data_IF_937412072742
#
_entry.id   IF_937412072742
#
_cell.length_a   1.000
_cell.length_b   1.000
_cell.length_c   1.000
_cell.angle_alpha   90.00
_cell.angle_beta   90.00
_cell.angle_gamma   90.00
#
_symmetry.space_group_name_H-M   'P 1'
#
loop_
_entity.id
_entity.type
_entity.pdbx_description
1 polymer ?
#
# COMPACT_ATOMS: atom_id res chain seq x y z
N UNK A 1 -50.06 59.35 -1.54
CA UNK A 1 -48.67 59.35 -2.85
C UNK A 1 -47.52 58.57 -1.98
N UNK A 2 -46.25 57.89 -1.65
CA UNK A 2 -46.23 56.97 -2.16
C UNK A 2 -44.97 56.11 -1.41
N UNK A 3 -45.41 54.80 -0.76
CA UNK A 3 -44.07 54.19 -0.48
C UNK A 3 -43.10 53.64 -1.15
N UNK A 4 -41.81 53.43 -0.45
CA UNK A 4 -40.34 53.05 -1.36
C UNK A 4 -39.13 53.43 -0.30
N UNK A 5 -39.05 52.39 0.57
CA UNK A 5 -38.16 51.23 0.99
C UNK A 5 -37.17 51.28 -0.26
N UNK A 6 -35.86 51.68 0.30
CA UNK A 6 -34.40 51.20 -0.50
C UNK A 6 -34.10 49.96 0.35
N UNK A 7 -33.74 49.10 -0.39
CA UNK A 7 -33.38 47.71 -0.51
C UNK A 7 -32.02 47.02 -0.03
N UNK A 8 -31.70 47.03 1.16
CA UNK A 8 -30.23 46.10 1.60
C UNK A 8 -30.16 44.71 0.52
N UNK A 9 -29.03 45.21 -0.05
CA UNK A 9 -28.54 43.44 -1.00
C UNK A 9 -27.40 43.64 -0.54
N UNK A 10 -27.06 42.12 0.20
CA UNK A 10 -26.09 41.68 1.25
C UNK A 10 -24.86 41.51 0.04
N UNK A 11 -24.03 41.98 0.12
CA UNK A 11 -22.75 41.56 -0.92
C UNK A 11 -22.71 39.80 -1.29
N UNK A 12 -22.69 39.92 -2.92
CA UNK A 12 -22.42 38.35 -3.15
C UNK A 12 -21.35 38.23 -2.93
N UNK A 13 -21.02 37.18 -2.10
CA UNK A 13 -19.18 36.36 -1.98
C UNK A 13 -19.45 35.53 -3.95
N UNK A 14 -18.42 36.06 -4.05
CA UNK A 14 -17.38 35.33 -5.11
C UNK A 14 -17.22 34.38 -4.85
N UNK A 15 -17.60 33.49 -5.37
CA UNK A 15 -17.08 32.02 -4.93
C UNK A 15 -15.87 31.71 -6.04
N UNK A 16 -14.40 32.30 -5.41
CA UNK A 16 -13.61 31.73 -5.81
C UNK A 16 -13.59 30.21 -6.06
N UNK A 17 -13.98 29.91 -7.50
CA UNK A 17 -13.62 28.41 -8.23
C UNK A 17 -12.12 28.06 -8.04
N UNK A 18 -12.04 27.15 -6.84
CA UNK A 18 -10.49 27.03 -7.31
C UNK A 18 -10.15 26.32 -8.21
N UNK A 19 -9.59 27.35 -9.15
CA UNK A 19 -8.44 26.18 -10.42
C UNK A 19 -7.69 25.35 -9.96
N UNK A 20 -7.73 23.85 -9.79
CA UNK A 20 -7.19 23.29 -9.62
C UNK A 20 -6.19 22.48 -10.96
N UNK A 21 -5.66 23.51 -11.45
CA UNK A 21 -5.03 23.39 -12.73
C UNK A 21 -3.97 24.31 -12.38
N UNK A 22 -3.08 23.55 -11.73
CA UNK A 22 -1.70 24.35 -11.13
C UNK A 22 -0.59 23.44 -10.23
N UNK A 23 0.41 22.40 -11.24
CA UNK A 23 1.77 22.24 -10.78
C UNK A 23 2.38 20.71 -11.62
N UNK A 24 1.61 19.95 -12.21
CA UNK A 24 1.99 18.23 -12.92
C UNK A 24 3.75 18.06 -12.69
N UNK A 25 4.13 18.57 -11.62
CA UNK A 25 5.41 18.60 -11.78
C UNK A 25 5.83 17.51 -10.35
N UNK A 26 5.42 17.48 -9.07
CA UNK A 26 5.94 16.96 -7.51
C UNK A 26 4.54 17.32 -7.29
N UNK A 27 3.93 16.22 -7.04
CA UNK A 27 2.50 16.04 -6.23
C UNK A 27 2.61 14.88 -4.74
N UNK A 28 3.16 15.68 -3.87
CA UNK A 28 3.10 15.28 -2.69
C UNK A 28 1.90 14.65 -2.00
N UNK A 29 0.78 14.65 -2.46
CA UNK A 29 -0.54 13.98 -2.83
C UNK A 29 -0.62 12.68 -2.94
N UNK A 30 0.37 12.14 -3.71
CA UNK A 30 0.60 10.41 -3.43
C UNK A 30 1.85 9.70 -2.74
N UNK A 31 2.54 10.57 -2.02
CA UNK A 31 3.26 10.22 -0.68
C UNK A 31 2.39 9.27 -0.02
N UNK A 32 2.53 7.99 0.53
CA UNK A 32 1.36 7.41 1.60
C UNK A 32 1.02 8.06 2.47
N UNK A 33 1.09 9.27 2.67
CA UNK A 33 0.37 10.13 4.17
C UNK A 33 -0.51 10.71 3.54
N UNK A 34 -1.39 10.65 2.40
CA UNK A 34 -2.77 11.26 2.26
C UNK A 34 -3.56 9.98 1.14
N UNK A 35 -3.77 8.77 1.61
CA UNK A 35 -4.41 8.19 1.24
C UNK A 35 -5.76 8.20 1.93
N UNK A 36 -7.00 8.16 1.09
CA UNK A 36 -8.21 8.51 2.30
C UNK A 36 -8.84 7.65 2.96
N UNK A 37 -9.18 7.71 4.04
CA UNK A 37 -9.79 6.54 5.30
C UNK A 37 -11.04 5.83 4.29
N UNK A 38 -11.71 5.82 3.88
CA UNK A 38 -11.92 4.87 3.31
C UNK A 38 -11.56 4.23 1.92
N UNK A 39 -10.11 3.77 1.77
CA UNK A 39 -9.34 3.70 0.85
C UNK A 39 -7.95 3.09 1.91
N UNK A 40 -7.72 3.19 3.16
CA UNK A 40 -6.93 2.47 3.77
C UNK A 40 -6.09 1.55 3.65
N UNK A 41 -6.78 0.46 3.03
CA UNK A 41 -6.12 -1.18 2.69
C UNK A 41 -5.65 -0.65 1.32
N UNK A 42 -5.25 0.16 0.37
CA UNK A 42 -4.00 0.39 -0.43
C UNK A 42 -3.12 1.17 -0.04
N UNK A 43 -2.80 1.55 1.52
CA UNK A 43 -1.39 2.29 1.56
C UNK A 43 -0.46 1.40 1.88
N UNK A 44 -0.56 0.21 2.33
CA UNK A 44 0.54 -0.74 2.33
C UNK A 44 0.98 -1.17 0.98
N UNK A 45 0.26 -0.76 0.01
CA UNK A 45 0.45 -1.68 -1.67
C UNK A 45 1.47 0.10 -1.94
N UNK A 46 1.19 1.06 -1.86
CA UNK A 46 1.63 2.21 -2.20
C UNK A 46 3.36 2.23 -1.65
N UNK A 47 2.95 2.35 -0.52
CA UNK A 47 4.25 2.19 0.81
C UNK A 47 5.22 1.34 -0.16
N UNK A 48 5.02 0.35 -0.32
CA UNK A 48 5.70 -0.90 -1.28
C UNK A 48 6.11 -0.18 -2.37
N UNK A 49 5.39 0.33 -3.28
CA UNK A 49 5.48 0.64 -4.79
C UNK A 49 6.58 2.04 -4.65
N UNK A 50 6.71 2.61 -3.80
CA UNK A 50 7.70 3.72 -3.35
C UNK A 50 9.01 3.21 -2.91
N UNK A 51 8.82 1.88 -2.25
CA UNK A 51 9.92 1.22 -1.20
C UNK A 51 10.97 0.66 -2.52
N UNK A 52 10.29 0.31 -3.62
CA UNK A 52 10.74 -0.64 -4.81
C UNK A 52 11.19 0.07 -5.76
N UNK A 53 10.85 1.51 -6.11
CA UNK A 53 10.63 2.00 -7.79
C UNK A 53 12.30 2.33 -7.72
N UNK A 54 13.02 2.40 -6.87
CA UNK A 54 15.06 2.64 -6.83
C UNK A 54 15.11 1.40 -7.30
N UNK A 55 14.57 0.42 -7.23
CA UNK A 55 15.17 -1.01 -7.41
C UNK A 55 14.44 -1.23 -8.48
N UNK A 56 13.38 -1.25 -9.26
CA UNK A 56 12.65 -1.49 -9.87
C UNK A 56 11.74 -0.74 -10.51
N UNK A 57 11.45 0.60 -11.47
CA UNK A 57 10.17 1.45 -11.87
C UNK A 57 9.19 0.43 -12.29
N UNK A 58 9.16 -0.07 -12.78
CA UNK A 58 8.26 -1.19 -13.64
C UNK A 58 7.14 -1.64 -12.26
N UNK A 59 8.26 -2.26 -11.85
CA UNK A 59 7.43 -3.56 -10.13
C UNK A 59 7.02 -1.92 -9.69
N UNK A 60 7.57 -0.75 -9.47
CA UNK A 60 6.66 0.26 -8.96
C UNK A 60 5.00 0.56 -9.33
N UNK A 61 5.61 0.74 -10.67
CA UNK A 61 4.51 1.18 -11.77
C UNK A 61 3.20 -0.03 -11.34
N UNK A 62 3.43 -0.81 -11.32
CA UNK A 62 2.47 -2.39 -11.30
C UNK A 62 2.12 -2.49 -10.41
N UNK A 63 2.87 -2.27 -9.06
CA UNK A 63 2.06 -2.27 -7.30
C UNK A 63 1.27 -0.89 -7.68
N UNK A 64 1.33 0.39 -7.80
CA UNK A 64 0.23 1.42 -8.20
C UNK A 64 -0.49 1.05 -8.70
N UNK A 65 -0.20 0.15 -10.13
CA UNK A 65 -1.86 0.20 -10.96
C UNK A 65 -2.57 -0.65 -10.41
N UNK A 66 -1.87 -1.98 -9.40
CA UNK A 66 -2.91 -2.72 -8.74
C UNK A 66 -3.30 -1.92 -7.44
N UNK A 67 -3.29 -1.19 -6.81
CA UNK A 67 -3.12 -0.30 -5.50
C UNK A 67 -5.23 0.50 -6.91
N UNK A 68 -4.51 1.12 -7.78
CA UNK A 68 -5.69 1.78 -8.12
C UNK A 68 -7.06 1.00 -8.50
N UNK A 69 -6.60 -0.35 -8.93
CA UNK A 69 -7.83 -1.10 -9.59
C UNK A 69 -8.62 -2.02 -8.08
N UNK A 70 -7.50 -1.79 -7.20
CA UNK A 70 -7.96 -2.36 -5.63
C UNK A 70 -9.36 -1.06 -4.99
N UNK A 71 -8.38 0.08 -5.12
CA UNK A 71 -9.28 1.00 -5.28
C UNK A 71 -10.37 1.47 -5.57
N UNK A 72 -10.48 0.94 -7.07
CA UNK A 72 -12.14 1.04 -7.65
C UNK A 72 -12.37 -0.33 -7.63
N UNK A 73 -12.31 -0.91 -6.70
CA UNK A 73 -13.46 -2.09 -6.34
C UNK A 73 -13.44 -2.00 -5.23
N UNK A 74 -12.82 -1.71 -4.30
CA UNK A 74 -13.74 -0.78 -3.03
C UNK A 74 -14.80 0.30 -3.10
N UNK A 75 -14.34 1.29 -4.25
CA UNK A 75 -15.48 2.66 -3.93
C UNK A 75 -15.58 2.74 -5.55
N UNK A 76 -16.25 1.84 -6.85
CA UNK A 76 -16.55 2.06 -7.71
C UNK A 76 -16.94 3.47 -8.31
N UNK A 77 -18.18 3.88 -7.23
CA UNK A 77 -18.37 5.22 -7.30
C UNK A 77 -17.22 6.58 -7.25
N UNK A 78 -16.65 6.52 -6.56
CA UNK A 78 -15.24 7.37 -6.15
C UNK A 78 -16.26 8.27 -5.46
N UNK A 79 -16.94 7.99 -4.17
CA UNK A 79 -18.12 8.26 -3.46
C UNK A 79 -17.75 9.37 -2.27
N UNK A 80 -16.94 8.56 -1.78
CA UNK A 80 -15.95 8.80 -0.61
C UNK A 80 -14.66 10.01 -0.34
N UNK A 81 -14.86 10.43 0.62
CA UNK A 81 -14.46 11.55 0.67
C UNK A 81 -12.96 11.93 0.64
N UNK A 82 -13.09 12.66 -0.42
CA UNK A 82 -11.05 13.26 -0.91
C UNK A 82 -10.75 12.13 -2.07
N UNK A 83 -11.70 11.07 -2.30
CA UNK A 83 -11.52 9.97 -3.54
C UNK A 83 -11.25 9.99 -4.38
N UNK A 84 -12.49 10.59 -5.19
CA UNK A 84 -12.32 10.76 -6.37
C UNK A 84 -10.87 12.09 -6.96
N UNK A 85 -10.64 12.69 -5.78
CA UNK A 85 -9.18 13.48 -6.39
C UNK A 85 -8.04 12.69 -6.50
N UNK A 86 -8.14 11.63 -5.46
CA UNK A 86 -6.92 10.92 -5.13
C UNK A 86 -7.19 10.08 -6.17
N UNK A 87 -8.00 8.95 -6.62
CA UNK A 87 -8.18 8.36 -8.14
C UNK A 87 -7.63 8.90 -9.41
N UNK A 88 -8.08 10.33 -9.25
CA UNK A 88 -7.56 11.17 -10.54
C UNK A 88 -6.09 11.23 -10.37
N UNK A 89 -5.74 11.80 -9.37
CA UNK A 89 -4.18 12.30 -9.10
C UNK A 89 -3.35 10.81 -9.21
N UNK A 90 -3.36 9.88 -9.01
CA UNK A 90 -3.02 7.82 -9.16
C UNK A 90 -3.28 7.62 -10.53
N UNK A 91 -4.30 8.36 -10.91
CA UNK A 91 -4.56 8.08 -12.60
C UNK A 91 -3.44 8.66 -14.02
N UNK A 92 -3.43 9.90 -13.34
CA UNK A 92 -2.65 10.80 -14.00
C UNK A 92 -0.46 10.01 -13.46
N UNK A 93 -0.58 9.76 -12.70
CA UNK A 93 0.68 9.75 -12.25
C UNK A 93 1.21 8.00 -13.44
N UNK A 94 0.14 6.64 -13.05
CA UNK A 94 -0.07 5.78 -13.77
C UNK A 94 0.05 5.91 -15.38
N UNK A 95 -0.34 6.91 -16.25
CA UNK A 95 -0.37 7.51 -17.41
C UNK A 95 0.93 7.72 -17.64
N UNK A 96 1.44 8.70 -16.71
CA UNK A 96 2.91 9.47 -17.15
C UNK A 96 4.27 7.89 -16.92
N UNK A 97 3.78 7.11 -15.78
CA UNK A 97 4.56 6.31 -15.02
C UNK A 97 4.91 4.99 -16.71
N UNK A 98 3.53 4.81 -17.10
CA UNK A 98 3.27 3.74 -18.22
C UNK A 98 4.33 3.92 -18.76
N UNK A 99 4.12 4.97 -19.31
CA UNK A 99 4.95 5.48 -20.88
C UNK A 99 6.31 4.81 -20.97
N UNK A 100 7.24 5.64 -19.10
CA UNK A 100 8.60 5.84 -18.84
C UNK A 100 8.65 4.83 -18.48
N UNK A 101 8.32 3.78 -17.92
CA UNK A 101 8.79 2.50 -17.25
C UNK A 101 8.59 1.66 -18.41
N UNK A 102 7.43 1.87 -19.67
CA UNK A 102 7.60 0.75 -20.62
C UNK A 102 9.25 0.62 -21.43
N UNK A 103 9.16 2.06 -21.78
CA UNK A 103 10.77 1.97 -22.42
C UNK A 103 11.82 1.03 -22.12
N UNK A 104 11.80 0.74 -20.88
CA UNK A 104 12.78 0.21 -20.08
C UNK A 104 12.25 -1.33 -19.67
N UNK A 105 11.57 -1.67 -19.83
CA UNK A 105 11.02 -3.24 -19.96
C UNK A 105 11.37 -4.30 -20.82
N UNK A 106 12.59 -5.19 -20.13
CA UNK A 106 12.77 -6.19 -20.80
C UNK A 106 12.10 -7.67 -21.51
N UNK A 107 11.27 -8.11 -20.40
CA UNK A 107 10.12 -8.75 -20.49
C UNK A 107 9.09 -8.63 -20.27
N UNK A 108 7.66 -9.09 -20.70
CA UNK A 108 6.88 -9.98 -19.67
C UNK A 108 6.56 -9.35 -18.31
N UNK A 109 5.10 -8.03 -18.30
CA UNK A 109 5.07 -8.04 -16.68
C UNK A 109 4.93 -8.88 -15.66
N UNK A 110 3.98 -10.05 -15.93
CA UNK A 110 4.26 -11.14 -14.71
C UNK A 110 5.62 -11.61 -14.63
N UNK A 111 6.81 -11.73 -15.86
CA UNK A 111 8.07 -12.20 -15.79
C UNK A 111 9.02 -11.28 -15.34
N UNK A 112 8.92 -9.85 -14.97
CA UNK A 112 9.29 -8.56 -14.12
C UNK A 112 8.97 -8.55 -12.99
N UNK A 113 7.62 -9.05 -12.44
CA UNK A 113 7.38 -9.25 -11.41
C UNK A 113 7.63 -10.72 -10.44
N UNK A 114 7.77 -11.94 -11.47
CA UNK A 114 8.45 -13.22 -11.05
C UNK A 114 10.14 -12.97 -10.32
N UNK A 115 10.32 -12.24 -11.50
CA UNK A 115 12.10 -12.03 -11.36
C UNK A 115 12.31 -11.32 -10.08
N UNK A 116 11.70 -10.26 -10.01
CA UNK A 116 12.15 -9.31 -9.08
C UNK A 116 11.42 -9.81 -7.52
N UNK A 117 10.45 -10.57 -7.52
CA UNK A 117 10.09 -11.32 -6.13
C UNK A 117 11.27 -12.53 -5.67
N UNK A 118 12.02 -12.98 -6.44
CA UNK A 118 12.78 -13.73 -6.36
C UNK A 118 14.15 -13.17 -6.17
N UNK A 119 14.67 -11.96 -6.67
CA UNK A 119 15.86 -11.04 -6.22
C UNK A 119 15.22 -10.68 -4.59
N UNK A 120 14.25 -10.16 -4.87
CA UNK A 120 13.94 -9.61 -3.46
C UNK A 120 14.16 -11.10 -2.31
N UNK A 121 13.63 -12.06 -2.38
CA UNK A 121 13.14 -12.87 -1.57
C UNK A 121 14.49 -13.46 -1.16
N UNK A 122 15.78 -13.54 -2.11
CA UNK A 122 17.46 -14.11 -1.46
C UNK A 122 17.79 -13.01 -0.98
N UNK A 123 18.01 -11.95 -1.58
CA UNK A 123 18.87 -10.32 -0.78
C UNK A 123 17.59 -10.18 0.28
N UNK A 124 16.61 -10.22 0.77
CA UNK A 124 16.08 -9.42 1.93
C UNK A 124 15.59 -10.47 2.86
N UNK A 125 14.90 -11.52 2.44
CA UNK A 125 14.41 -12.52 3.35
C UNK A 125 15.52 -13.65 4.18
N UNK A 126 16.26 -14.55 2.96
CA UNK A 126 17.26 -15.20 2.97
C UNK A 126 18.47 -14.99 3.47
N UNK A 127 18.68 -13.60 2.63
CA UNK A 127 20.19 -12.84 2.97
C UNK A 127 19.94 -12.14 5.18
N UNK A 128 18.77 -11.32 5.05
CA UNK A 128 18.77 -10.93 6.57
C UNK A 128 18.80 -12.20 7.70
N UNK A 129 17.80 -13.33 6.98
CA UNK A 129 17.89 -14.84 8.30
C UNK A 129 19.25 -15.17 8.13
N UNK A 130 19.78 -15.03 7.32
CA UNK A 130 21.10 -15.80 7.58
C UNK A 130 22.67 -14.55 8.05
N UNK A 131 22.34 -13.51 8.72
CA UNK A 131 22.98 -12.68 8.95
C UNK A 131 23.24 -12.96 10.56
N UNK A 132 24.53 -12.53 10.99
CA UNK A 132 25.04 -13.07 12.32
C UNK A 132 24.29 -12.04 13.07
N UNK A 133 23.81 -10.73 12.81
CA UNK A 133 23.03 -9.91 13.83
C UNK A 133 21.74 -9.96 13.00
N UNK A 134 20.73 -10.76 13.44
CA UNK A 134 19.44 -10.35 13.10
C UNK A 134 18.62 -9.66 13.53
N UNK A 135 17.74 -9.06 12.67
CA UNK A 135 17.21 -7.25 13.40
C UNK A 135 15.93 -7.57 12.81
N UNK A 136 15.15 -8.27 13.86
CA UNK A 136 13.63 -8.35 14.03
C UNK A 136 12.97 -7.63 13.06
N UNK A 137 12.84 -6.21 13.37
CA UNK A 137 11.87 -5.10 12.64
C UNK A 137 12.39 -5.58 11.10
N UNK A 138 13.64 -5.07 10.05
CA UNK A 138 13.81 -5.22 9.15
C UNK A 138 13.29 -6.61 8.64
N UNK A 139 13.23 -7.51 9.63
CA UNK A 139 12.47 -8.94 8.79
C UNK A 139 11.09 -8.74 8.29
N UNK A 140 10.24 -8.16 9.82
CA UNK A 140 8.89 -7.59 9.46
C UNK A 140 8.51 -7.28 8.59
N UNK A 141 9.43 -6.02 8.18
CA UNK A 141 9.15 -4.91 7.29
C UNK A 141 9.59 -5.91 5.73
N UNK A 142 10.19 -7.21 6.06
CA UNK A 142 10.93 -7.42 5.07
C UNK A 142 9.40 -8.73 4.58
N UNK A 143 9.11 -9.37 5.45
CA UNK A 143 8.21 -10.23 5.06
C UNK A 143 6.68 -9.38 4.79
N UNK A 144 6.39 -8.05 5.22
CA UNK A 144 5.11 -7.19 5.26
C UNK A 144 5.16 -6.59 3.61
N UNK A 145 6.51 -6.84 2.85
CA UNK A 145 6.40 -6.10 1.58
C UNK A 145 6.62 -7.57 0.92
N UNK A 146 7.38 -8.51 1.06
CA UNK A 146 7.02 -9.82 0.51
C UNK A 146 5.58 -10.22 -0.24
N UNK A 147 4.86 -10.25 1.08
CA UNK A 147 3.39 -10.82 0.95
C UNK A 147 2.55 -9.69 0.20
N UNK A 148 3.28 -8.04 -0.03
CA UNK A 148 2.20 -7.20 -1.17
C UNK A 148 2.77 -7.74 -2.54
N UNK A 149 4.31 -7.62 -2.72
CA UNK A 149 4.33 -7.90 -3.67
C UNK A 149 4.32 -9.89 -4.36
N UNK A 150 3.84 -10.35 -3.62
CA UNK A 150 3.59 -11.79 -4.01
C UNK A 150 1.98 -11.08 -4.49
N UNK A 151 0.96 -10.66 -3.82
CA UNK A 151 -0.36 -9.88 -4.06
C UNK A 151 -0.60 -9.76 -5.61
N UNK A 152 0.39 -8.40 -5.70
CA UNK A 152 0.42 -8.06 -6.99
C UNK A 152 1.02 -9.10 -8.17
N UNK A 153 2.00 -9.71 -7.83
CA UNK A 153 2.84 -10.79 -9.00
C UNK A 153 1.24 -11.63 -9.23
N UNK A 154 0.61 -12.38 -8.31
CA UNK A 154 -0.59 -13.16 -8.70
C UNK A 154 -1.17 -12.44 -9.72
N UNK A 155 -1.87 -10.96 -9.16
CA UNK A 155 -2.81 -10.26 -9.95
C UNK A 155 -2.20 -10.15 -11.36
N UNK A 156 -0.84 -10.13 -11.89
CA UNK A 156 -0.21 -9.12 -12.98
C UNK A 156 -0.67 -10.90 -13.77
N UNK A 157 0.34 -11.94 -13.12
CA UNK A 157 0.10 -13.10 -13.71
C UNK A 157 -1.42 -13.95 -14.23
N UNK A 158 -2.04 -13.19 -13.44
CA UNK A 158 -3.70 -13.81 -13.89
C UNK A 158 -4.13 -13.07 -15.19
N UNK A 159 -3.60 -11.82 -14.70
CA UNK A 159 -4.35 -10.86 -16.33
C UNK A 159 -3.43 -11.29 -17.70
N UNK A 160 -2.02 -11.35 -17.44
CA UNK A 160 -1.21 -11.98 -18.92
C UNK A 160 -1.26 -13.24 -18.85
N UNK A 161 -2.34 -14.17 -17.94
CA UNK A 161 -2.45 -15.78 -18.46
C UNK A 161 -0.91 -16.63 -18.41
N UNK A 162 -0.03 -15.71 -17.32
CA UNK A 162 1.49 -16.78 -17.14
C UNK A 162 1.06 -17.74 -15.51
N UNK A 163 1.54 -18.51 -15.55
CA UNK A 163 1.59 -19.39 -14.61
C UNK A 163 2.58 -18.78 -13.43
N UNK A 164 2.25 -18.74 -12.57
CA UNK A 164 3.15 -18.55 -11.09
C UNK A 164 4.70 -19.77 -11.28
N UNK A 165 6.04 -19.68 -10.79
CA UNK A 165 6.49 -20.72 -11.04
C UNK A 165 6.81 -21.36 -9.48
N UNK A 166 6.41 -22.88 -9.12
CA UNK A 166 6.40 -23.53 -8.06
C UNK A 166 7.53 -22.76 -6.93
N UNK A 167 8.66 -22.66 -7.32
CA UNK A 167 9.90 -21.75 -6.95
C UNK A 167 9.12 -20.52 -6.24
N UNK A 168 8.71 -19.89 -6.99
CA UNK A 168 7.84 -18.51 -5.97
C UNK A 168 6.90 -18.87 -5.55
N UNK A 169 6.07 -19.89 -5.44
CA UNK A 169 4.91 -20.68 -4.74
C UNK A 169 5.96 -21.10 -3.41
N UNK A 170 6.70 -21.82 -3.48
CA UNK A 170 7.16 -22.54 -2.29
C UNK A 170 8.15 -21.19 -1.67
N UNK A 171 8.68 -20.59 -2.37
CA UNK A 171 9.07 -19.04 -1.30
C UNK A 171 8.30 -18.49 -0.46
N UNK A 172 7.32 -18.01 -1.08
CA UNK A 172 5.97 -17.69 -0.33
C UNK A 172 5.48 -18.58 1.03
N UNK A 173 5.16 -19.60 0.42
CA UNK A 173 5.03 -20.86 1.47
C UNK A 173 5.71 -20.03 2.51
N UNK A 174 7.32 -20.41 2.67
CA UNK A 174 8.22 -20.14 4.00
C UNK A 174 8.09 -18.77 3.91
N UNK A 175 7.82 -17.65 3.80
CA UNK A 175 7.62 -16.60 4.09
C UNK A 175 6.63 -16.61 4.79
N UNK A 176 5.06 -17.00 4.98
CA UNK A 176 4.37 -17.03 5.38
C UNK A 176 4.67 -17.50 6.98
N UNK A 177 4.96 -19.06 6.84
CA UNK A 177 5.15 -19.55 7.84
C UNK A 177 5.99 -18.62 8.43
N UNK A 178 7.29 -18.08 8.21
CA UNK A 178 7.93 -17.55 9.43
C UNK A 178 7.00 -16.53 9.85
N UNK A 179 6.92 -15.31 8.94
CA UNK A 179 5.95 -14.53 9.25
C UNK A 179 5.48 -14.40 10.78
N UNK A 180 4.55 -16.06 10.60
CA UNK A 180 3.98 -16.30 11.79
C UNK A 180 4.33 -16.36 13.35
N UNK A 181 5.92 -16.71 13.07
CA UNK A 181 6.55 -16.95 14.00
C UNK A 181 7.31 -15.08 14.44
N UNK A 182 7.03 -14.35 13.51
CA UNK A 182 7.72 -13.04 14.04
C UNK A 182 6.59 -12.17 14.27
N UNK A 183 5.29 -12.81 14.05
CA UNK A 183 4.24 -11.84 14.46
C UNK A 183 4.11 -11.92 16.47
N UNK A 184 3.65 -10.25 16.38
CA UNK A 184 3.74 -9.79 17.79
C UNK A 184 2.88 -10.61 18.90
N UNK A 185 2.72 -11.82 19.32
CA UNK A 185 2.00 -12.29 20.01
C UNK A 185 2.06 -11.89 20.96
N UNK A 186 0.47 -11.27 21.54
CA UNK A 186 0.22 -10.71 22.64
C UNK A 186 0.21 -11.75 23.64
N UNK A 187 1.36 -11.91 23.99
CA UNK A 187 1.85 -12.79 25.71
C UNK A 187 1.82 -12.08 26.38
N UNK A 188 0.87 -11.78 26.92
CA UNK A 188 0.27 -10.96 28.26
C UNK A 188 1.81 -11.96 28.92
N UNK A 189 2.23 -11.16 30.12
CA UNK A 189 3.27 -12.08 30.79
C UNK A 189 2.17 -13.11 31.62
N UNK A 190 2.02 -14.27 31.53
CA UNK A 190 1.12 -15.01 32.26
C UNK A 190 2.50 -15.78 33.40
N UNK A 191 2.20 -14.26 34.69
CA UNK A 191 3.13 -14.04 35.77
C UNK A 191 2.57 -15.68 36.09
N UNK A 192 3.69 -16.57 37.12
CA UNK A 192 3.33 -18.29 37.43
C UNK A 192 3.27 -17.76 39.08
N UNK A 193 3.34 -16.20 39.55
CA UNK A 193 2.91 -16.22 40.65
C UNK A 193 1.93 -15.81 41.67
N UNK A 194 0.77 -15.83 40.98
CA UNK A 194 -1.00 -16.30 41.57
C UNK A 194 -0.67 -17.51 42.57
N UNK A 195 0.40 -17.14 43.52
CA UNK A 195 0.78 -17.95 44.75
C UNK A 195 -0.27 -17.35 46.05
N UNK A 196 -1.10 -18.15 45.89
CA UNK A 196 -2.69 -18.79 47.05
C UNK A 196 -2.54 -17.84 48.17
N UNK A 197 -3.54 -17.12 48.15
CA UNK A 197 -4.21 -16.02 48.81
C UNK A 197 -5.07 -16.95 49.88
N UNK A 198 -4.54 -17.44 51.12
CA UNK A 198 -5.08 -17.72 52.42
C UNK A 198 -6.32 -17.88 52.33
N UNK A 199 -7.23 -18.34 52.48
CA UNK A 199 -9.04 -18.73 52.68
C UNK A 199 -8.92 -18.62 53.97
N UNK A 200 -9.69 -16.79 54.24
CA UNK A 200 -9.73 -16.48 56.24
C UNK A 200 -11.17 -17.31 56.31
N UNK A 201 -10.72 -18.08 57.49
CA UNK A 201 -11.95 -18.73 58.05
C UNK A 201 -12.81 -17.58 58.79
N UNK A 202 -13.82 -17.46 58.39
CA UNK A 202 -14.71 -16.32 59.11
C UNK A 202 -14.97 -17.38 60.59
N UNK A 203 -15.03 -16.87 62.34
CA UNK A 203 -15.11 -17.59 63.17
C UNK A 203 -16.35 -16.67 63.61
#
# INVERSE_FOLDING_TARGET
MSYRRGSDQPPQRKILRSQTAGNLGADPILDSEVVPSSLVEIAPILRVANEVEASNKRVAYLCRFYAFELAHRLDPQSSGRGVRQFTTALLQRLEKENVTTYEGRKKSDAREMQTFYMQYYQKYIEGLQNAADKNRAQLTKAYQTAAVLFEVLKAVNRTEDVPVSEEIMQAHTKVEEQKQLYSPHNILPLDPESGKEAIMKIS
#
